data_IF_086886089045
#
_entry.id   IF_086886089045
#
_cell.length_a   1.000
_cell.length_b   1.000
_cell.length_c   1.000
_cell.angle_alpha   90.00
_cell.angle_beta   90.00
_cell.angle_gamma   90.00
#
_symmetry.space_group_name_H-M   'P 1'
#
loop_
_entity.id
_entity.type
_entity.pdbx_description
1 polymer ?
#
# COMPACT_ATOMS: atom_id res chain seq x y z
N UNK A 1 -1.19 -15.66 -3.64
CA UNK A 1 0.43 -15.14 -4.01
C UNK A 1 1.16 -15.80 -4.29
N UNK A 2 1.81 -14.95 -5.61
CA UNK A 2 2.48 -16.02 -6.43
C UNK A 2 4.25 -15.77 -5.87
N UNK A 3 4.58 -14.68 -6.04
CA UNK A 3 6.00 -13.98 -5.71
C UNK A 3 6.18 -13.86 -4.22
N UNK A 4 5.37 -14.26 -3.27
CA UNK A 4 5.53 -13.41 -2.07
C UNK A 4 4.98 -12.52 -1.73
N UNK A 5 4.14 -12.76 -0.29
CA UNK A 5 3.55 -11.48 0.01
C UNK A 5 4.56 -10.41 0.73
N UNK A 6 4.04 -9.12 0.49
CA UNK A 6 4.31 -7.92 1.07
C UNK A 6 3.75 -7.19 1.85
N UNK A 7 2.67 -7.24 1.88
CA UNK A 7 1.68 -6.49 2.74
C UNK A 7 0.18 -6.99 2.88
N UNK A 8 -0.24 -6.94 4.14
CA UNK A 8 -1.81 -7.06 4.13
C UNK A 8 -2.52 -6.58 5.04
N UNK A 9 -4.19 -5.98 4.37
CA UNK A 9 -5.01 -5.21 5.10
C UNK A 9 -6.35 -6.25 5.23
N UNK A 10 -7.49 -5.32 5.91
CA UNK A 10 -8.63 -5.54 6.23
C UNK A 10 -9.61 -5.10 6.37
N UNK A 11 -10.82 -5.25 5.34
CA UNK A 11 -11.84 -4.22 5.05
C UNK A 11 -12.83 -4.86 4.76
N UNK A 12 -14.25 -4.84 5.75
CA UNK A 12 -15.86 -5.01 5.66
C UNK A 12 -15.41 -6.55 5.78
N UNK A 13 -14.79 -7.43 6.59
CA UNK A 13 -14.49 -8.57 7.03
C UNK A 13 -13.51 -9.42 5.89
N UNK A 14 -13.06 -8.94 4.68
CA UNK A 14 -12.44 -9.56 3.63
C UNK A 14 -10.85 -8.98 3.71
N UNK A 15 -9.85 -9.88 3.40
CA UNK A 15 -8.42 -9.70 3.71
C UNK A 15 -7.82 -9.36 2.32
N UNK A 16 -7.22 -8.27 2.38
CA UNK A 16 -6.40 -7.90 1.12
C UNK A 16 -4.82 -8.67 1.44
N UNK A 17 -4.15 -9.61 0.43
CA UNK A 17 -3.34 -9.50 0.47
C UNK A 17 -2.48 -8.91 -0.65
N UNK A 18 -1.31 -8.44 -0.26
CA UNK A 18 -0.41 -7.66 -2.12
C UNK A 18 0.90 -8.48 -1.74
N UNK A 19 1.46 -8.09 -2.58
CA UNK A 19 3.01 -8.55 -2.87
C UNK A 19 4.18 -8.23 -4.01
N UNK A 20 4.70 -8.81 -4.10
CA UNK A 20 6.02 -9.15 -4.65
C UNK A 20 5.45 -9.49 -6.27
N UNK A 21 6.26 -8.96 -7.41
CA UNK A 21 6.01 -8.67 -8.66
C UNK A 21 7.36 -9.08 -9.64
N UNK A 22 7.45 -9.76 -10.61
CA UNK A 22 8.83 -9.74 -11.34
C UNK A 22 9.03 -7.91 -11.89
N UNK A 23 9.86 -8.09 -12.65
CA UNK A 23 10.45 -6.74 -13.59
C UNK A 23 9.41 -7.30 -14.70
N UNK A 24 8.92 -5.92 -15.15
CA UNK A 24 8.10 -5.69 -16.49
C UNK A 24 7.04 -5.96 -16.64
N UNK A 25 6.05 -6.42 -15.37
CA UNK A 25 4.87 -6.70 -15.15
C UNK A 25 3.96 -4.88 -14.94
N UNK A 26 3.24 -4.42 -15.75
CA UNK A 26 3.26 -3.30 -16.00
C UNK A 26 1.73 -3.02 -15.32
N UNK A 27 1.32 -3.72 -13.94
CA UNK A 27 0.00 -4.10 -13.12
C UNK A 27 0.79 -4.24 -11.46
N UNK A 28 -0.21 -4.30 -10.70
CA UNK A 28 -0.11 -4.96 -9.65
C UNK A 28 -1.25 -5.97 -9.14
N UNK A 29 -1.46 -6.75 -8.57
CA UNK A 29 -2.45 -7.93 -8.04
C UNK A 29 -2.70 -7.88 -6.84
N UNK A 30 -4.03 -7.50 -6.53
CA UNK A 30 -4.47 -7.90 -4.62
C UNK A 30 -5.17 -9.23 -5.00
N UNK A 31 -4.67 -9.89 -3.82
CA UNK A 31 -5.38 -11.12 -3.77
C UNK A 31 -6.82 -11.13 -2.23
N UNK A 32 -7.79 -11.45 -2.88
CA UNK A 32 -8.81 -10.68 -1.41
C UNK A 32 -9.42 -12.81 -1.28
N UNK A 33 -9.58 -12.54 0.03
CA UNK A 33 -9.56 -13.60 1.04
C UNK A 33 -10.84 -13.50 2.24
N UNK A 34 -11.51 -14.41 2.25
CA UNK A 34 -12.41 -14.27 3.23
C UNK A 34 -11.78 -14.19 4.96
N UNK A 35 -12.80 -14.06 5.89
CA UNK A 35 -12.39 -13.93 7.01
C UNK A 35 -11.70 -15.54 7.53
N UNK A 36 -11.91 -16.75 6.79
CA UNK A 36 -11.14 -17.45 7.35
C UNK A 36 -9.99 -18.16 6.34
N UNK A 37 -9.82 -17.10 5.50
CA UNK A 37 -8.35 -17.05 4.59
C UNK A 37 -8.45 -17.81 3.64
N UNK A 38 -9.59 -17.96 2.98
CA UNK A 38 -10.43 -18.97 2.08
C UNK A 38 -10.04 -17.98 0.86
N UNK A 39 -9.02 -18.17 -0.18
CA UNK A 39 -8.90 -17.30 -1.22
C UNK A 39 -10.20 -17.24 -2.01
N UNK A 40 -10.89 -15.66 -2.33
CA UNK A 40 -12.22 -15.21 -3.12
C UNK A 40 -11.57 -15.05 -4.74
N UNK A 41 -10.62 -14.28 -5.02
CA UNK A 41 -10.24 -14.09 -5.99
C UNK A 41 -9.13 -12.86 -6.56
N UNK A 42 -8.71 -12.77 -7.61
CA UNK A 42 -7.45 -11.80 -7.91
C UNK A 42 -8.20 -10.61 -8.14
N UNK A 43 -7.61 -9.66 -8.26
CA UNK A 43 -7.75 -7.87 -8.63
C UNK A 43 -6.83 -7.88 -9.14
N UNK A 44 -6.84 -7.06 -10.53
CA UNK A 44 -5.49 -7.08 -11.18
C UNK A 44 -5.81 -4.95 -11.11
N UNK A 45 -5.11 -4.37 -10.06
CA UNK A 45 -4.57 -2.59 -10.35
C UNK A 45 -3.97 -2.30 -11.18
N UNK A 46 -4.80 -1.62 -12.09
CA UNK A 46 -4.05 -0.98 -13.33
C UNK A 46 -3.41 0.49 -13.11
N UNK A 47 -2.51 0.01 -11.78
CA UNK A 47 -1.40 0.95 -11.51
C UNK A 47 -0.52 1.39 -12.65
N UNK A 48 0.04 0.73 -13.41
CA UNK A 48 1.36 0.81 -14.47
C UNK A 48 2.35 0.06 -13.60
N UNK A 49 3.61 -0.63 -14.03
CA UNK A 49 4.70 -0.88 -13.21
C UNK A 49 4.87 0.21 -11.83
N UNK A 50 5.42 -0.81 -11.01
CA UNK A 50 5.99 -0.52 -9.87
C UNK A 50 7.35 -1.80 -9.14
N UNK A 51 8.30 -0.77 -8.78
CA UNK A 51 9.53 -1.43 -8.32
C UNK A 51 8.90 -2.54 -7.41
N UNK A 52 8.86 -3.91 -7.84
CA UNK A 52 9.35 -5.26 -7.48
C UNK A 52 7.17 -5.44 -6.42
N UNK A 53 6.83 -4.47 -7.16
CA UNK A 53 5.32 -4.70 -6.37
C UNK A 53 4.43 -3.76 -5.07
N UNK A 54 3.74 -4.31 -4.37
CA UNK A 54 3.34 -3.67 -3.35
C UNK A 54 3.83 -4.39 -2.12
N UNK A 55 4.11 -3.46 -1.27
CA UNK A 55 4.64 -3.75 -0.15
C UNK A 55 3.90 -3.52 1.60
N UNK A 56 3.47 -2.88 1.13
CA UNK A 56 2.41 -2.34 2.53
C UNK A 56 0.68 -2.11 1.95
N UNK A 57 -0.17 -2.27 2.59
CA UNK A 57 -1.75 -1.95 2.51
C UNK A 57 -2.46 -1.62 3.80
N UNK A 58 -3.38 -0.54 3.64
CA UNK A 58 -4.82 -0.13 4.27
C UNK A 58 -5.54 0.51 4.09
N UNK A 59 -6.74 -0.26 4.57
CA UNK A 59 -7.94 1.14 4.11
C UNK A 59 -8.24 2.22 5.24
N UNK A 60 -8.25 3.41 5.16
CA UNK A 60 -8.39 4.78 5.52
C UNK A 60 -9.17 5.27 4.52
N UNK A 61 -9.92 6.57 4.93
CA UNK A 61 -10.49 7.57 4.38
C UNK A 61 -11.06 7.14 3.17
N UNK A 62 -12.09 5.83 2.80
CA UNK A 62 -12.54 5.49 1.86
C UNK A 62 -12.02 4.84 0.92
N UNK A 63 -10.77 4.52 1.05
CA UNK A 63 -9.64 4.43 0.00
C UNK A 63 -8.92 3.35 0.45
N UNK A 64 -8.32 2.31 -0.72
CA UNK A 64 -7.52 1.62 -0.64
C UNK A 64 -5.85 2.74 -0.65
N UNK A 65 -5.04 2.16 0.33
CA UNK A 65 -3.67 2.89 -0.09
C UNK A 65 -2.57 1.57 0.29
N UNK A 66 -1.75 1.76 -1.16
CA UNK A 66 -0.72 1.01 -1.27
C UNK A 66 0.99 1.35 -1.22
N UNK A 67 1.77 1.13 -0.44
CA UNK A 67 3.03 1.56 -0.46
C UNK A 67 3.96 0.52 -1.37
N UNK A 68 4.65 0.77 -2.26
CA UNK A 68 5.65 0.46 -3.10
C UNK A 68 7.39 0.72 -2.52
N UNK A 69 8.13 -0.29 -3.34
CA UNK A 69 9.09 0.02 -3.30
C UNK A 69 9.22 1.53 -4.10
N UNK A 70 10.60 2.12 -4.29
CA UNK A 70 11.20 2.90 -4.69
C UNK A 70 10.37 4.36 -4.53
N UNK A 71 9.86 4.78 -3.57
CA UNK A 71 8.60 6.15 -3.29
C UNK A 71 7.74 5.98 -3.87
N UNK A 72 6.80 5.00 -4.25
CA UNK A 72 5.83 4.99 -4.94
C UNK A 72 4.40 4.81 -3.61
N UNK A 73 3.42 5.79 -3.85
CA UNK A 73 2.20 5.49 -3.29
C UNK A 73 1.08 5.14 -4.35
N UNK A 74 0.22 3.71 -4.40
CA UNK A 74 -0.53 3.82 -5.02
C UNK A 74 -2.41 4.31 -4.35
N UNK A 75 -3.46 4.66 -4.94
CA UNK A 75 -4.52 4.64 -4.15
C UNK A 75 -5.44 3.57 -4.82
N UNK A 76 -6.67 3.07 -4.28
CA UNK A 76 -7.92 2.88 -5.30
C UNK A 76 -9.23 3.07 -4.61
N UNK A 77 -10.21 2.79 -5.10
CA UNK A 77 -11.89 3.39 -4.55
C UNK A 77 -11.83 2.04 -3.88
N UNK A 78 -13.39 1.73 -3.35
CA UNK A 78 -13.35 1.01 -2.66
C UNK A 78 -13.58 -0.67 -3.41
N UNK A 79 -13.19 -0.42 -4.86
CA UNK A 79 -13.86 -1.32 -6.03
C UNK A 79 -12.76 -2.04 -6.63
N UNK A 80 -11.58 -1.49 -5.97
CA UNK A 80 -9.88 -1.64 -6.39
C UNK A 80 -10.10 -1.15 -7.54
N UNK A 81 -10.13 0.17 -8.48
CA UNK A 81 -10.44 1.01 -8.96
C UNK A 81 -9.60 1.75 -9.12
N UNK A 82 -7.92 1.56 -9.76
CA UNK A 82 -7.20 2.60 -9.50
C UNK A 82 -7.12 3.85 -9.67
N UNK A 83 -7.27 4.87 -8.28
CA UNK A 83 -7.28 6.14 -8.53
C UNK A 83 -6.26 6.90 -8.67
N UNK A 84 -4.96 6.70 -7.85
CA UNK A 84 -3.94 7.63 -8.49
C UNK A 84 -2.53 7.08 -7.60
N UNK A 85 -1.45 7.59 -8.28
CA UNK A 85 -0.39 7.29 -8.04
C UNK A 85 0.60 8.80 -7.51
N UNK A 86 1.94 8.44 -6.91
CA UNK A 86 2.27 9.20 -5.84
C UNK A 86 3.80 9.23 -5.50
N UNK A 87 4.44 10.21 -5.59
CA UNK A 87 6.13 9.90 -5.57
C UNK A 87 6.08 10.32 -3.68
N UNK A 88 6.00 9.20 -3.19
CA UNK A 88 6.08 8.85 -1.84
C UNK A 88 6.54 7.87 -0.75
N UNK A 89 7.58 8.00 -0.30
CA UNK A 89 7.64 6.89 0.59
C UNK A 89 7.08 6.18 1.71
N UNK A 90 6.67 5.13 1.19
CA UNK A 90 5.97 4.38 2.27
C UNK A 90 5.54 2.83 2.85
N UNK A 91 6.79 1.95 1.68
CA UNK A 91 7.14 0.76 1.36
C UNK A 91 7.13 0.00 2.85
N UNK A 92 7.56 0.83 3.70
CA UNK A 92 7.27 -0.12 5.54
C UNK A 92 6.56 -0.13 5.92
N UNK A 93 5.46 0.79 5.77
CA UNK A 93 4.20 0.93 6.63
C UNK A 93 3.36 1.73 6.09
N UNK A 94 2.00 1.78 6.05
CA UNK A 94 1.28 2.73 6.22
C UNK A 94 0.18 1.90 6.81
N UNK A 95 -0.94 2.32 7.96
CA UNK A 95 -2.13 1.99 8.45
C UNK A 95 -3.01 3.17 8.85
N UNK A 96 -4.05 2.81 9.62
CA UNK A 96 -4.77 3.35 9.76
C UNK A 96 -4.85 3.93 10.96
N UNK A 97 -4.61 5.15 11.65
CA UNK A 97 -5.08 5.58 12.93
C UNK A 97 -6.79 5.79 13.21
N UNK A 98 -7.09 6.68 11.92
CA UNK A 98 -8.84 7.35 11.78
C UNK A 98 -9.12 7.23 10.83
N UNK A 99 -10.09 7.42 10.34
CA UNK A 99 -10.51 8.00 8.71
C UNK A 99 -9.85 9.29 8.48
N UNK A 100 -9.04 10.25 9.19
CA UNK A 100 -8.65 11.80 9.04
C UNK A 100 -6.86 11.44 9.55
N UNK A 101 -6.45 10.43 10.01
CA UNK A 101 -5.26 10.06 10.29
C UNK A 101 -4.60 8.28 9.88
N UNK A 102 -3.42 8.82 9.29
CA UNK A 102 -2.64 7.70 9.19
C UNK A 102 -1.33 7.58 9.81
N UNK A 103 -1.00 6.46 9.94
CA UNK A 103 0.03 6.18 10.63
C UNK A 103 1.54 5.72 9.42
N UNK A 104 2.12 6.02 9.41
CA UNK A 104 3.04 5.79 8.12
C UNK A 104 4.60 5.28 8.70
N UNK A 105 5.30 4.47 8.11
CA UNK A 105 6.61 3.62 8.10
C UNK A 105 7.27 4.40 7.09
N UNK A 106 8.34 4.96 7.86
CA UNK A 106 9.87 5.64 6.90
C UNK A 106 10.89 5.06 7.30
N UNK A 107 11.97 5.41 6.61
CA UNK A 107 13.10 4.70 7.05
C UNK A 107 14.32 6.24 6.32
N UNK A 108 15.31 6.69 6.99
CA UNK A 108 16.29 7.39 6.49
C UNK A 108 17.72 6.35 6.35
N UNK A 109 18.95 6.78 5.53
CA UNK A 109 19.83 5.83 5.21
C UNK A 109 20.91 6.80 5.84
N UNK A 110 21.62 6.45 6.32
CA UNK A 110 23.28 7.40 6.62
C UNK A 110 23.98 6.33 6.64
N UNK A 111 24.76 6.34 4.98
CA UNK A 111 26.09 5.14 4.79
C UNK A 111 25.56 3.60 4.69
N UNK A 112 26.17 2.97 5.95
CA UNK A 112 25.46 1.67 6.04
C UNK A 112 24.13 1.40 6.88
N UNK A 113 24.18 2.21 7.54
CA UNK A 113 23.01 2.85 9.00
C UNK A 113 21.62 2.55 8.11
N UNK A 114 20.30 2.02 8.76
CA UNK A 114 19.07 2.32 8.39
C UNK A 114 18.45 2.64 9.59
N UNK A 115 17.65 3.79 9.53
CA UNK A 115 16.89 4.23 10.64
C UNK A 115 15.51 4.06 10.30
N UNK A 116 14.71 3.77 11.12
CA UNK A 116 13.44 3.18 10.72
C UNK A 116 12.59 4.72 11.77
N UNK A 117 11.54 5.27 11.88
CA UNK A 117 10.70 6.02 12.26
C UNK A 117 8.88 5.57 11.59
N UNK A 118 7.96 5.67 12.64
CA UNK A 118 6.97 5.95 12.29
C UNK A 118 6.40 7.20 12.57
N UNK A 119 5.99 7.69 11.71
CA UNK A 119 5.18 9.42 11.31
C UNK A 119 3.54 9.53 11.70
N UNK A 120 2.86 10.19 12.02
CA UNK A 120 1.72 10.55 11.45
C UNK A 120 1.05 11.27 10.19
N UNK A 121 0.29 11.06 9.73
CA UNK A 121 0.04 11.79 8.20
C UNK A 121 -1.20 12.08 8.04
N UNK A 122 -2.00 13.00 7.61
CA UNK A 122 -3.27 13.57 7.24
C UNK A 122 -2.93 12.89 5.54
N UNK A 123 -4.71 12.49 5.36
CA UNK A 123 -4.52 12.11 3.81
C UNK A 123 -4.73 14.11 2.89
N UNK A 124 -4.07 13.48 1.83
CA UNK A 124 -4.64 15.03 0.94
C UNK A 124 -4.63 14.16 -0.01
N UNK A 125 -5.77 15.06 -1.46
CA UNK A 125 -5.82 14.48 -2.50
C UNK A 125 -4.93 14.60 -3.31
N UNK A 126 -4.06 16.15 -3.67
CA UNK A 126 -3.21 16.18 -4.74
C UNK A 126 -1.66 15.79 -4.37
N UNK A 127 -1.48 15.01 -3.00
CA UNK A 127 -0.32 14.38 -2.07
C UNK A 127 -0.22 13.55 -1.97
N UNK A 128 -1.47 12.54 -1.70
CA UNK A 128 -1.32 11.57 -1.49
C UNK A 128 -1.62 11.67 0.21
N UNK A 129 -0.56 11.58 1.00
CA UNK A 129 -0.48 12.46 2.27
C UNK A 129 0.38 13.18 2.59
N UNK A 130 0.55 13.72 3.99
CA UNK A 130 1.08 15.42 4.57
C UNK A 130 1.49 14.95 5.78
N UNK A 131 2.48 14.43 6.24
CA UNK A 131 3.07 14.27 7.31
C UNK A 131 2.72 15.17 8.40
N UNK A 132 2.30 15.13 9.47
CA UNK A 132 2.05 16.17 10.71
C UNK A 132 3.22 16.04 11.24
N UNK A 133 4.20 17.39 11.71
CA UNK A 133 5.54 17.60 12.37
C UNK A 133 4.92 18.16 14.12
#
# INVERSE_FOLDING_TARGET
>A
VTFGAGGIACHAGKFIVVGGLPKGVNENYLYEYDANFKFIKKHILKSGYTLMGIQTATFADNKWWFGCYGSELLTADVNFNFTAKYDLDCALGIDRVNDKLLLVGRNTKNGKQYTGEAVLAVPDAAKGFVIRK
#
